data_IF_826466909294
#
_entry.id   IF_826466909294
#
_cell.length_a   1.000
_cell.length_b   1.000
_cell.length_c   1.000
_cell.angle_alpha   90.00
_cell.angle_beta   90.00
_cell.angle_gamma   90.00
#
_symmetry.space_group_name_H-M   'P 1'
#
loop_
_entity.id
_entity.type
_entity.pdbx_description
1 polymer ?
#
# COMPACT_ATOMS: atom_id res chain seq x y z
N UNK A 1 -3.15 5.58 -15.15
CA UNK A 1 -4.12 6.42 -15.21
C UNK A 1 -5.37 5.54 -15.96
N UNK A 2 -6.42 5.29 -15.06
CA UNK A 2 -7.25 4.93 -16.87
C UNK A 2 -7.82 5.90 -17.30
N UNK A 3 -7.88 5.85 -18.87
CA UNK A 3 -8.29 6.76 -19.38
C UNK A 3 -9.83 7.06 -19.24
N UNK A 4 -10.68 7.77 -19.03
CA UNK A 4 -12.17 7.92 -18.30
C UNK A 4 -12.77 8.08 -19.79
N UNK A 5 -13.51 7.59 -20.25
CA UNK A 5 -14.19 7.80 -21.33
C UNK A 5 -14.90 9.05 -21.13
N UNK A 6 -15.01 9.60 -22.32
CA UNK A 6 -15.75 10.68 -22.42
C UNK A 6 -16.54 11.32 -23.18
N UNK A 7 -17.18 10.24 -24.38
CA UNK A 7 -17.52 10.60 -25.63
C UNK A 7 -17.93 9.02 -25.77
N UNK A 8 -19.42 9.19 -26.24
CA UNK A 8 -19.84 7.99 -27.72
C UNK A 8 -18.96 8.07 -28.63
N UNK A 9 -18.11 6.74 -29.30
CA UNK A 9 -17.77 6.97 -30.21
C UNK A 9 -18.61 6.82 -31.69
N UNK A 10 -19.94 6.11 -31.14
CA UNK A 10 -20.82 6.01 -32.22
C UNK A 10 -21.56 7.43 -32.71
N UNK A 11 -22.21 8.03 -31.34
CA UNK A 11 -23.25 8.98 -31.27
C UNK A 11 -22.30 10.76 -30.94
N UNK A 12 -21.58 10.24 -30.18
CA UNK A 12 -20.43 11.48 -29.93
C UNK A 12 -21.08 12.31 -29.00
N UNK A 13 -22.01 11.37 -28.24
CA UNK A 13 -22.87 12.23 -27.01
C UNK A 13 -22.10 11.93 -25.93
N UNK A 14 -22.12 12.99 -25.03
CA UNK A 14 -21.21 12.71 -23.65
C UNK A 14 -22.42 12.26 -22.47
N UNK A 15 -23.90 11.78 -22.59
CA UNK A 15 -24.59 11.31 -21.61
C UNK A 15 -24.53 9.96 -21.33
N UNK A 16 -22.92 9.68 -20.79
CA UNK A 16 -22.71 8.47 -19.94
C UNK A 16 -23.11 7.77 -18.86
N UNK A 17 -24.13 6.56 -18.32
CA UNK A 17 -24.10 6.27 -17.41
C UNK A 17 -23.44 5.14 -17.03
N UNK A 18 -22.65 5.57 -15.96
CA UNK A 18 -22.33 4.05 -15.27
C UNK A 18 -22.63 3.22 -14.39
N UNK A 19 -23.06 1.95 -14.90
CA UNK A 19 -24.05 0.39 -14.31
C UNK A 19 -22.90 -0.11 -13.54
N UNK A 20 -22.71 0.80 -12.49
CA UNK A 20 -21.76 -0.49 -10.87
C UNK A 20 -22.29 -1.78 -10.76
N UNK A 21 -23.34 -1.84 -11.46
CA UNK A 21 -24.10 -3.37 -10.80
C UNK A 21 -23.65 -4.77 -11.92
N UNK A 22 -23.85 -3.88 -13.37
CA UNK A 22 -22.76 -4.67 -14.17
C UNK A 22 -21.44 -4.46 -14.53
N UNK A 23 -21.01 -3.18 -14.47
CA UNK A 23 -20.02 -2.83 -14.65
C UNK A 23 -19.50 -2.40 -16.11
N UNK A 24 -20.69 -1.97 -16.42
CA UNK A 24 -20.84 -0.69 -17.61
C UNK A 24 -20.96 0.22 -17.84
N UNK A 25 -20.55 0.84 -19.01
CA UNK A 25 -20.14 2.18 -19.21
C UNK A 25 -21.75 2.23 -20.51
N UNK A 26 -22.54 2.90 -20.26
CA UNK A 26 -23.25 2.81 -21.60
C UNK A 26 -24.37 4.25 -22.16
N UNK A 27 -24.02 4.65 -23.19
CA UNK A 27 -24.48 5.59 -23.97
C UNK A 27 -25.94 5.78 -23.52
N UNK A 28 -26.72 6.79 -22.96
CA UNK A 28 -27.93 6.83 -22.90
C UNK A 28 -28.86 7.22 -24.11
N UNK A 29 -27.93 7.90 -24.76
CA UNK A 29 -28.19 8.66 -26.60
C UNK A 29 -28.46 7.78 -27.49
N UNK A 30 -27.34 6.55 -27.58
CA UNK A 30 -27.68 5.50 -28.60
C UNK A 30 -27.75 4.00 -28.04
N UNK A 31 -27.79 3.79 -26.89
CA UNK A 31 -27.68 2.61 -25.62
C UNK A 31 -26.69 1.60 -26.07
N UNK A 32 -25.42 2.08 -26.79
CA UNK A 32 -24.40 1.41 -26.95
C UNK A 32 -23.09 0.95 -25.62
N UNK A 33 -23.09 0.14 -25.45
CA UNK A 33 -21.92 -0.43 -24.03
C UNK A 33 -20.33 -0.03 -24.98
N UNK A 34 -20.08 1.10 -24.34
CA UNK A 34 -18.33 1.33 -24.47
C UNK A 34 -17.60 0.54 -23.74
N UNK A 35 -17.72 0.35 -22.69
CA UNK A 35 -16.87 -0.60 -22.15
C UNK A 35 -17.86 -1.46 -21.01
N UNK A 36 -17.31 -2.90 -21.22
CA UNK A 36 -17.85 -3.42 -20.22
C UNK A 36 -16.72 -4.46 -19.20
N UNK A 37 -17.31 -5.20 -18.42
CA UNK A 37 -16.09 -5.42 -17.56
C UNK A 37 -15.15 -4.80 -16.71
N UNK A 38 -15.96 -3.45 -15.89
CA UNK A 38 -15.32 -2.76 -15.32
C UNK A 38 -14.31 -3.39 -14.16
N UNK A 39 -13.13 -2.98 -13.73
CA UNK A 39 -12.69 -4.08 -12.23
C UNK A 39 -13.32 -2.68 -11.54
N UNK A 40 -13.87 -2.67 -9.89
CA UNK A 40 -13.97 -2.08 -9.09
C UNK A 40 -13.06 -1.72 -8.66
N UNK A 41 -11.95 -1.19 -8.10
CA UNK A 41 -10.99 -0.90 -7.10
C UNK A 41 -11.15 -0.01 -6.20
N UNK A 42 -12.31 -0.15 -5.62
CA UNK A 42 -13.15 0.94 -4.37
C UNK A 42 -12.88 -0.25 -3.45
N UNK A 43 -12.37 -0.54 -2.38
CA UNK A 43 -12.40 -1.57 -1.52
C UNK A 43 -13.80 -2.19 -1.06
N UNK A 44 -13.98 -3.21 -1.36
CA UNK A 44 -14.70 -4.33 -1.23
C UNK A 44 -15.08 -4.24 0.31
N UNK A 45 -14.11 -3.95 1.65
CA UNK A 45 -14.62 -3.98 2.81
C UNK A 45 -14.73 -2.51 3.33
N UNK A 46 -15.97 -2.95 4.41
CA UNK A 46 -15.94 -1.64 4.77
C UNK A 46 -15.01 -1.77 6.77
N UNK A 47 -14.15 -0.82 6.70
CA UNK A 47 -13.52 -0.14 7.88
C UNK A 47 -13.92 0.99 8.95
N UNK A 48 -14.94 0.61 10.10
CA UNK A 48 -15.52 1.70 10.58
C UNK A 48 -14.96 2.04 11.49
N UNK A 49 -13.54 0.82 11.88
CA UNK A 49 -12.24 1.11 12.56
C UNK A 49 -11.10 0.50 12.60
N UNK A 50 -9.91 1.39 12.90
CA UNK A 50 -8.50 0.44 12.98
C UNK A 50 -8.66 -0.97 12.84
N UNK A 51 -8.80 -1.52 13.87
CA UNK A 51 -9.14 -3.05 14.56
C UNK A 51 -9.50 -3.78 13.39
N UNK A 52 -10.77 -3.35 12.83
CA UNK A 52 -11.59 -4.39 12.41
C UNK A 52 -11.38 -4.08 10.75
N UNK A 53 -10.18 -3.11 10.42
CA UNK A 53 -9.68 -2.99 9.23
C UNK A 53 -8.12 -4.42 9.00
N UNK A 54 -7.63 -4.17 10.32
CA UNK A 54 -6.35 -5.64 10.20
C UNK A 54 -7.18 -6.64 10.14
N UNK A 55 -8.46 -6.77 10.85
CA UNK A 55 -8.65 -7.94 10.91
C UNK A 55 -9.53 -8.50 9.51
N UNK A 56 -9.90 -7.44 8.63
CA UNK A 56 -10.58 -8.06 7.37
C UNK A 56 -10.34 -7.34 5.85
N UNK A 57 -9.08 -6.93 6.47
CA UNK A 57 -8.09 -6.33 5.13
C UNK A 57 -7.24 -8.38 5.10
N UNK A 58 -7.62 -8.29 3.53
CA UNK A 58 -7.09 -9.62 2.50
C UNK A 58 -5.79 -9.28 2.10
N UNK A 59 -5.57 -8.00 2.11
CA UNK A 59 -3.94 -7.55 1.47
C UNK A 59 -3.25 -7.08 2.63
N UNK A 60 -2.11 -7.17 2.15
CA UNK A 60 -1.03 -6.69 3.11
C UNK A 60 -1.19 -5.50 3.47
N UNK A 61 -0.54 -4.60 4.58
CA UNK A 61 -0.49 -3.33 4.55
C UNK A 61 -0.29 -2.27 3.39
N UNK A 62 -0.83 -1.09 3.65
CA UNK A 62 -0.25 -0.69 2.84
C UNK A 62 0.87 0.23 2.41
N UNK A 63 1.17 0.10 1.19
CA UNK A 63 3.01 1.28 0.85
C UNK A 63 3.21 2.11 1.50
N UNK A 64 4.11 2.61 1.94
CA UNK A 64 4.61 3.70 2.69
C UNK A 64 5.74 3.69 1.99
N UNK A 65 6.08 5.31 1.86
CA UNK A 65 7.84 5.94 1.64
C UNK A 65 8.59 6.25 2.91
N UNK A 66 7.72 5.72 4.00
CA UNK A 66 8.45 6.14 5.35
C UNK A 66 9.30 4.81 5.65
N UNK A 67 9.39 3.52 4.95
CA UNK A 67 10.04 2.54 5.21
C UNK A 67 10.72 2.10 3.90
N UNK A 68 12.43 1.94 3.92
CA UNK A 68 13.07 1.52 2.85
C UNK A 68 13.02 0.84 1.73
N UNK A 69 12.05 0.25 1.82
CA UNK A 69 11.01 -1.15 0.95
C UNK A 69 9.82 -1.07 0.80
N UNK A 70 9.40 0.33 0.73
CA UNK A 70 7.87 0.95 1.20
C UNK A 70 6.89 -0.16 2.40
N UNK A 71 7.46 -0.93 2.92
CA UNK A 71 6.65 -1.62 4.08
C UNK A 71 6.08 -3.35 2.93
N UNK A 72 6.91 -3.35 2.31
CA UNK A 72 6.61 -4.70 1.44
C UNK A 72 7.39 -5.62 2.49
N UNK A 73 8.44 -5.54 3.31
CA UNK A 73 8.56 -6.37 4.81
C UNK A 73 8.04 -6.70 5.61
N UNK A 74 8.28 -8.09 5.63
CA UNK A 74 7.69 -8.66 6.58
C UNK A 74 8.48 -8.77 8.02
N UNK A 75 8.26 -9.67 8.89
CA UNK A 75 8.76 -9.45 10.19
C UNK A 75 8.72 -11.20 10.64
N UNK A 76 9.69 -12.07 10.85
CA UNK A 76 9.79 -13.70 11.34
C UNK A 76 9.24 -13.59 12.38
N UNK A 77 8.14 -13.92 12.75
CA UNK A 77 7.49 -13.80 13.71
C UNK A 77 7.51 -13.00 15.02
N UNK A 78 7.05 -13.16 16.18
CA UNK A 78 7.13 -11.91 17.24
C UNK A 78 7.40 -12.94 18.71
N UNK A 79 7.05 -11.78 19.63
CA UNK A 79 8.15 -11.93 21.52
C UNK A 79 7.58 -12.93 21.76
N UNK A 80 6.27 -13.34 21.98
CA UNK A 80 4.86 -14.63 22.10
C UNK A 80 5.67 -15.55 21.60
N UNK A 81 5.67 -15.82 20.42
CA UNK A 81 6.18 -17.04 19.89
C UNK A 81 7.55 -17.39 20.21
N UNK A 82 8.26 -16.64 20.67
CA UNK A 82 9.64 -17.46 21.59
C UNK A 82 9.35 -17.86 22.51
N UNK A 83 8.36 -17.42 23.33
CA UNK A 83 8.02 -18.72 24.27
C UNK A 83 7.70 -20.17 24.37
N UNK A 84 7.11 -20.42 23.21
CA UNK A 84 6.70 -21.14 23.01
C UNK A 84 7.40 -22.34 22.02
N UNK A 85 8.85 -22.20 21.73
CA UNK A 85 9.37 -22.71 20.76
C UNK A 85 10.91 -23.20 22.17
N UNK A 86 10.77 -24.72 21.50
CA UNK A 86 12.18 -25.57 22.58
C UNK A 86 13.98 -24.48 22.09
N UNK A 87 14.61 -25.04 23.05
CA UNK A 87 15.82 -24.35 22.70
C UNK A 87 16.41 -24.66 21.48
N UNK A 88 16.45 -25.40 20.70
CA UNK A 88 16.90 -25.89 19.46
C UNK A 88 15.95 -24.87 18.40
N UNK A 89 14.77 -25.05 18.65
CA UNK A 89 14.10 -23.75 17.82
C UNK A 89 13.84 -22.51 17.66
N UNK A 90 14.38 -21.84 18.75
CA UNK A 90 14.91 -20.44 19.40
C UNK A 90 15.56 -20.19 18.50
N UNK A 91 16.89 -21.26 18.23
CA UNK A 91 18.42 -20.96 17.79
C UNK A 91 18.12 -20.56 16.17
N UNK A 92 17.13 -21.53 16.35
CA UNK A 92 16.93 -21.55 14.45
C UNK A 92 16.27 -20.01 14.05
N UNK A 93 15.09 -19.65 15.19
CA UNK A 93 14.54 -18.48 15.01
C UNK A 93 15.64 -17.23 14.74
N UNK A 94 16.63 -17.27 15.85
CA UNK A 94 17.65 -15.87 15.63
C UNK A 94 18.20 -16.08 14.59
N UNK A 95 18.88 -17.16 13.95
CA UNK A 95 19.53 -17.26 12.64
C UNK A 95 18.47 -16.52 11.60
N UNK A 96 16.91 -17.17 11.49
CA UNK A 96 16.66 -16.60 10.49
C UNK A 96 16.14 -14.90 10.74
N UNK A 97 16.06 -14.43 12.30
CA UNK A 97 15.36 -13.30 12.17
C UNK A 97 16.95 -12.40 11.81
N UNK A 98 18.09 -12.91 12.15
CA UNK A 98 19.55 -12.44 11.71
C UNK A 98 19.39 -12.11 10.28
N UNK A 99 18.75 -13.00 9.71
CA UNK A 99 19.21 -13.14 7.70
C UNK A 99 18.23 -12.24 7.58
N UNK A 100 16.79 -12.09 8.24
CA UNK A 100 16.10 -10.70 7.76
C UNK A 100 16.32 -9.67 7.50
N UNK A 101 17.07 -9.65 8.91
CA UNK A 101 17.59 -8.21 9.19
C UNK A 101 19.05 -7.26 8.16
N UNK A 102 19.47 -8.57 7.07
CA UNK A 102 20.23 -8.29 6.13
C UNK A 102 20.39 -6.93 5.46
N UNK A 103 21.04 -5.79 5.81
CA UNK A 103 21.26 -5.05 5.04
C UNK A 103 22.01 -5.43 3.71
N UNK A 104 21.13 -5.56 2.33
CA UNK A 104 21.90 -6.04 1.08
C UNK A 104 23.21 -5.27 0.15
N UNK A 105 22.09 -3.82 0.09
CA UNK A 105 22.61 -2.49 -0.14
C UNK A 105 23.20 -1.47 -0.16
N UNK A 106 24.01 -0.92 -0.39
CA UNK A 106 24.43 0.60 -0.18
C UNK A 106 23.67 1.38 -0.07
N UNK A 107 22.23 1.53 -0.91
CA UNK A 107 21.32 2.79 -1.19
C UNK A 107 20.40 2.21 0.06
N UNK A 108 19.72 1.00 0.73
CA UNK A 108 18.81 0.12 1.63
C UNK A 108 19.48 0.72 2.70
N UNK A 109 21.14 0.47 3.33
CA UNK A 109 21.50 1.17 4.58
C UNK A 109 20.88 2.69 4.54
N UNK A 110 21.49 3.58 3.34
CA UNK A 110 21.47 5.43 3.71
C UNK A 110 19.93 5.21 3.43
N UNK A 111 18.99 4.86 2.83
CA UNK A 111 17.36 4.62 3.36
C UNK A 111 16.91 4.25 4.61
N UNK A 112 17.38 3.58 5.30
CA UNK A 112 17.23 3.43 6.11
C UNK A 112 17.62 4.18 7.32
N UNK A 113 18.37 4.68 7.76
CA UNK A 113 19.41 5.61 8.34
C UNK A 113 18.32 7.45 8.25
N UNK A 114 18.43 7.42 7.01
CA UNK A 114 18.21 8.82 6.49
C UNK A 114 16.03 8.98 7.05
N UNK A 115 15.74 7.87 6.39
CA UNK A 115 14.25 7.71 7.28
C UNK A 115 14.09 7.70 8.64
N UNK A 116 14.86 7.06 9.21
CA UNK A 116 14.55 7.27 10.65
C UNK A 116 15.02 8.35 10.90
N UNK A 117 15.80 9.30 10.60
CA UNK A 117 16.31 10.53 11.24
C UNK A 117 14.95 11.28 10.27
N UNK A 118 14.49 11.32 9.85
CA UNK A 118 13.38 12.21 9.12
C UNK A 118 12.05 11.85 10.19
N UNK A 119 12.03 10.71 10.51
CA UNK A 119 11.37 10.05 11.12
C UNK A 119 11.18 11.10 12.41
N UNK A 120 12.65 10.85 12.98
CA UNK A 120 12.78 11.47 14.41
C UNK A 120 12.61 13.08 14.46
N UNK A 121 12.99 13.62 12.95
CA UNK A 121 13.11 15.31 13.45
C UNK A 121 11.40 15.51 12.77
N UNK A 122 10.75 14.90 11.90
CA UNK A 122 9.10 15.19 12.12
C UNK A 122 8.19 15.04 13.71
N UNK A 123 8.63 14.06 14.07
CA UNK A 123 8.07 13.52 15.56
C UNK A 123 8.44 15.17 16.33
N UNK A 124 9.63 15.39 16.39
CA UNK A 124 10.38 16.26 17.27
C UNK A 124 9.36 17.68 17.03
N UNK A 125 9.00 17.97 15.70
CA UNK A 125 8.50 18.65 15.29
C UNK A 125 7.10 19.14 15.49
N UNK A 126 6.47 17.70 15.53
CA UNK A 126 4.98 17.47 15.65
C UNK A 126 4.54 17.31 14.24
N UNK A 127 5.31 17.29 13.14
CA UNK A 127 4.34 17.17 11.91
C UNK A 127 3.41 16.13 11.59
N UNK A 128 2.42 16.27 10.87
CA UNK A 128 1.65 15.92 10.37
C UNK A 128 1.91 14.67 9.64
N UNK A 129 1.87 13.31 9.78
CA UNK A 129 2.07 12.19 9.08
C UNK A 129 2.03 12.18 7.06
N UNK A 130 1.11 13.09 6.83
CA UNK A 130 1.30 13.64 5.40
C UNK A 130 2.86 14.49 5.01
N UNK A 131 3.31 14.92 5.89
CA UNK A 131 4.14 15.61 5.93
C UNK A 131 5.85 14.72 5.91
N UNK A 132 5.62 13.54 6.58
CA UNK A 132 6.66 12.39 7.17
C UNK A 132 6.61 11.71 5.73
N UNK A 133 5.19 11.50 5.17
CA UNK A 133 5.56 10.64 4.15
C UNK A 133 5.97 11.80 2.71
N UNK A 134 5.50 12.77 2.39
CA UNK A 134 6.19 13.40 1.38
C UNK A 134 7.53 13.69 1.56
N UNK A 135 8.25 13.78 2.48
CA UNK A 135 9.64 13.91 3.00
C UNK A 135 10.39 12.81 2.60
N UNK A 136 9.94 11.75 2.83
CA UNK A 136 10.55 10.52 2.99
C UNK A 136 10.30 10.15 0.85
N UNK A 137 9.26 10.29 0.70
CA UNK A 137 9.44 10.13 -1.31
C UNK A 137 10.43 11.34 -1.51
N UNK A 138 10.50 12.21 -1.20
CA UNK A 138 11.28 13.10 -1.84
C UNK A 138 12.58 12.49 -1.85
N UNK A 139 13.44 12.15 -1.04
CA UNK A 139 14.23 11.58 -0.50
C UNK A 139 14.56 10.86 -1.04
N UNK A 140 13.64 9.45 -1.02
CA UNK A 140 14.00 8.11 -2.15
C UNK A 140 14.05 8.72 -3.50
N UNK A 141 13.58 10.02 -3.86
CA UNK A 141 13.54 10.39 -5.56
C UNK A 141 14.69 10.71 -5.70
N UNK A 142 15.44 11.11 -4.90
CA UNK A 142 16.88 12.21 -4.80
C UNK A 142 18.08 10.58 -4.94
N UNK A 143 18.07 9.85 -4.55
CA UNK A 143 18.82 8.59 -4.26
C UNK A 143 18.85 7.44 -5.36
#
# INVERSE_FOLDING_TARGET
>A
MAEYIKKCPECGGINLFWNKEKGEVICKDCGLVIEDKMVDFTQEWREFDSDQAEKRRRSGAPMTYTQYDQGLGTEVGVKADLSQLGAKSRNKFFRLRKWQYRISTAIERNLKLALAELKRVASYLKLPKAVEEESARIYTLAV
#
